data_IF_465038481052
#
_entry.id   IF_465038481052
#
_cell.length_a   1.000
_cell.length_b   1.000
_cell.length_c   1.000
_cell.angle_alpha   90.00
_cell.angle_beta   90.00
_cell.angle_gamma   90.00
#
_symmetry.space_group_name_H-M   'P 1'
#
loop_
_entity.id
_entity.type
_entity.pdbx_description
1 polymer ?
#
# COMPACT_ATOMS: atom_id res chain seq x y z
N UNK A 1 17.10 13.46 25.81
CA UNK A 1 17.63 13.67 24.65
C UNK A 1 16.49 14.12 23.95
N UNK A 2 16.15 15.11 23.66
CA UNK A 2 15.64 15.66 22.31
C UNK A 2 15.77 15.23 20.98
N UNK A 3 14.80 14.28 20.46
CA UNK A 3 15.07 14.08 18.78
C UNK A 3 14.36 15.49 18.28
N UNK A 4 15.66 15.85 16.95
CA UNK A 4 15.46 16.53 16.58
C UNK A 4 13.82 16.29 15.43
N UNK A 5 13.58 17.75 15.58
CA UNK A 5 11.99 18.06 15.09
C UNK A 5 11.97 17.41 13.68
N UNK A 6 12.92 16.67 13.13
CA UNK A 6 12.78 16.21 11.57
C UNK A 6 13.68 15.12 11.29
N UNK A 7 13.00 13.89 11.71
CA UNK A 7 12.77 12.15 11.12
C UNK A 7 12.10 12.50 9.87
N UNK A 8 12.79 13.72 8.60
CA UNK A 8 12.68 13.42 7.29
C UNK A 8 13.26 11.57 7.03
N UNK A 9 12.58 10.89 6.34
CA UNK A 9 12.59 9.64 5.90
C UNK A 9 13.19 10.00 4.40
N UNK A 10 14.38 9.92 4.63
CA UNK A 10 15.16 10.04 3.55
C UNK A 10 15.20 9.76 1.61
N UNK A 11 14.83 7.86 2.12
CA UNK A 11 14.41 7.71 0.89
C UNK A 11 13.25 7.84 0.25
N UNK A 12 12.44 8.37 1.06
CA UNK A 12 11.04 8.75 0.26
C UNK A 12 11.14 10.28 -0.46
N UNK A 13 11.90 11.43 0.53
CA UNK A 13 11.24 12.71 0.67
C UNK A 13 12.84 13.30 -0.30
N UNK A 14 14.05 12.59 -0.36
CA UNK A 14 14.70 13.18 -1.22
C UNK A 14 15.09 12.19 -2.45
N UNK A 15 14.59 11.40 -3.26
CA UNK A 15 14.01 10.78 -4.09
C UNK A 15 12.60 11.01 -4.92
N UNK A 16 12.22 11.20 -5.71
CA UNK A 16 10.95 11.59 -6.47
C UNK A 16 10.04 10.10 -6.03
N UNK A 17 9.11 10.25 -5.10
CA UNK A 17 8.57 8.56 -4.86
C UNK A 17 7.28 8.69 -4.94
N UNK A 18 6.50 8.21 -5.96
CA UNK A 18 4.73 7.60 -5.82
C UNK A 18 4.30 6.87 -5.13
N UNK A 19 4.01 7.03 -3.79
CA UNK A 19 2.84 5.85 -3.18
C UNK A 19 1.69 5.55 -3.91
N UNK A 20 1.25 4.33 -4.21
CA UNK A 20 -0.15 3.82 -4.93
C UNK A 20 -0.98 2.69 -3.55
N UNK A 21 -1.79 3.35 -3.66
CA UNK A 21 -2.65 2.47 -2.71
C UNK A 21 -3.69 1.47 -3.20
N UNK A 22 -3.99 0.09 -3.26
CA UNK A 22 -4.59 -0.35 -4.08
C UNK A 22 -5.37 -1.33 -3.05
N UNK A 23 -6.80 -1.34 -3.41
CA UNK A 23 -7.99 -2.41 -2.97
C UNK A 23 -8.89 -2.50 -3.64
N UNK A 24 -9.90 -3.69 -3.65
CA UNK A 24 -10.60 -4.02 -4.55
C UNK A 24 -11.71 -5.07 -3.27
N UNK A 25 -13.04 -4.35 -3.42
CA UNK A 25 -14.21 -4.87 -2.78
C UNK A 25 -15.30 -5.84 -3.48
N UNK A 26 -15.62 -6.43 -2.89
CA UNK A 26 -16.77 -7.24 -3.58
C UNK A 26 -18.47 -7.00 -3.02
N UNK A 27 -19.16 -7.37 -3.85
CA UNK A 27 -20.48 -7.85 -3.32
C UNK A 27 -20.93 -7.89 -2.26
N UNK A 28 -21.58 -8.01 -1.14
CA UNK A 28 -22.21 -8.80 -0.20
C UNK A 28 -22.24 -10.76 -0.27
N UNK A 29 -22.25 -11.50 0.73
CA UNK A 29 -22.95 -12.66 0.56
C UNK A 29 -24.53 -12.58 0.58
N UNK A 30 -24.58 -13.57 -0.65
CA UNK A 30 -25.75 -13.60 -1.40
C UNK A 30 -26.09 -12.65 -2.68
N UNK A 31 -25.16 -11.65 -2.95
CA UNK A 31 -25.47 -10.93 -4.13
C UNK A 31 -24.57 -11.48 -5.17
N UNK A 32 -24.63 -12.36 -5.89
CA UNK A 32 -24.33 -12.68 -7.05
C UNK A 32 -23.98 -11.99 -8.36
N UNK A 33 -24.87 -10.67 -8.27
CA UNK A 33 -25.03 -9.94 -9.52
C UNK A 33 -24.09 -8.70 -9.81
N UNK A 34 -23.43 -8.50 -8.27
CA UNK A 34 -22.87 -7.13 -7.85
C UNK A 34 -21.75 -7.38 -8.46
N UNK A 35 -20.81 -6.88 -9.48
CA UNK A 35 -19.02 -6.23 -9.63
C UNK A 35 -18.55 -6.61 -8.88
N UNK A 36 -17.17 -6.64 -8.80
CA UNK A 36 -16.15 -6.26 -7.91
C UNK A 36 -15.62 -4.34 -8.55
N UNK A 37 -15.29 -3.97 -6.92
CA UNK A 37 -14.91 -2.31 -7.76
C UNK A 37 -13.66 -2.57 -7.35
N UNK A 38 -12.21 -1.81 -8.33
CA UNK A 38 -11.16 -1.68 -7.93
C UNK A 38 -11.01 -0.10 -7.98
N UNK A 39 -10.23 -0.34 -6.51
CA UNK A 39 -9.81 1.32 -6.34
C UNK A 39 -8.44 1.61 -5.95
N UNK A 40 -7.65 2.24 -6.89
CA UNK A 40 -6.30 2.46 -6.70
C UNK A 40 -5.86 4.11 -6.81
N UNK A 41 -5.52 4.34 -5.44
CA UNK A 41 -5.06 5.47 -5.15
C UNK A 41 -3.73 5.65 -5.68
N UNK A 42 -3.42 7.49 -6.02
CA UNK A 42 -1.54 7.80 -6.30
C UNK A 42 -1.71 8.84 -5.52
N UNK A 43 -0.38 8.93 -5.04
CA UNK A 43 0.39 10.19 -3.93
C UNK A 43 0.06 11.67 -5.31
N UNK A 44 0.08 12.72 -4.53
CA UNK A 44 0.35 13.83 -5.42
C UNK A 44 1.11 15.11 -5.11
N UNK A 45 1.46 15.96 -5.43
CA UNK A 45 2.86 17.21 -4.55
C UNK A 45 3.76 16.36 -4.42
N UNK A 46 4.48 15.83 -4.85
CA UNK A 46 6.05 14.99 -4.05
C UNK A 46 6.65 16.52 -4.26
N UNK A 47 7.62 16.76 -2.66
CA UNK A 47 7.69 15.56 -1.79
C UNK A 47 6.37 15.64 -0.62
N UNK A 48 5.49 16.10 -0.74
CA UNK A 48 4.29 15.78 -0.08
C UNK A 48 3.38 14.59 0.18
N UNK A 49 3.07 13.77 1.15
CA UNK A 49 2.34 12.57 0.88
C UNK A 49 0.86 12.95 1.12
N UNK A 50 0.28 13.71 1.54
CA UNK A 50 -0.71 13.99 2.16
C UNK A 50 -2.08 14.05 1.12
N UNK A 51 -1.87 14.13 -0.05
CA UNK A 51 -2.68 14.32 -0.96
C UNK A 51 -2.63 13.30 -2.11
N UNK A 52 -4.03 12.42 -2.18
CA UNK A 52 -4.19 11.14 -3.03
C UNK A 52 -4.95 11.57 -4.24
N UNK A 53 -4.60 11.44 -5.52
CA UNK A 53 -6.19 11.23 -6.41
C UNK A 53 -6.53 9.37 -6.15
N UNK A 54 -7.55 9.34 -6.66
CA UNK A 54 -8.46 8.34 -6.54
C UNK A 54 -8.53 7.88 -8.02
N UNK A 55 -9.01 6.66 -8.81
CA UNK A 55 -9.46 5.84 -10.19
C UNK A 55 -9.60 4.75 -9.39
N UNK A 56 -11.36 4.80 -10.18
CA UNK A 56 -11.90 3.72 -9.62
C UNK A 56 -12.80 3.01 -10.92
N UNK A 57 -12.45 1.49 -11.17
CA UNK A 57 -13.14 0.57 -12.23
C UNK A 57 -13.88 -0.32 -11.85
N UNK A 58 -15.15 -0.93 -12.09
CA UNK A 58 -15.57 -2.46 -12.32
C UNK A 58 -15.12 -3.53 -12.65
N UNK A 59 -14.95 -4.06 -11.99
CA UNK A 59 -14.39 -5.63 -12.74
C UNK A 59 -15.00 -6.81 -12.48
N UNK A 60 -15.18 -8.09 -13.15
CA UNK A 60 -15.92 -9.06 -13.26
C UNK A 60 -15.88 -9.02 -11.93
N UNK A 61 -17.21 -9.94 -10.99
CA UNK A 61 -17.74 -10.69 -10.08
C UNK A 61 -16.18 -11.47 -8.92
N UNK A 62 -15.76 -10.98 -8.04
CA UNK A 62 -15.32 -12.03 -7.36
C UNK A 62 -13.79 -12.12 -7.83
N UNK A 63 -13.58 -11.43 -8.76
CA UNK A 63 -11.83 -11.49 -9.26
C UNK A 63 -11.40 -10.00 -8.33
N UNK A 64 -10.53 -10.55 -7.85
CA UNK A 64 -9.28 -9.87 -6.86
C UNK A 64 -8.02 -9.02 -7.79
N UNK A 65 -7.82 -9.61 -8.73
CA UNK A 65 -6.65 -9.34 -8.92
C UNK A 65 -7.24 -7.98 -10.31
N UNK A 66 -6.60 -6.76 -10.08
CA UNK A 66 -7.12 -5.65 -11.12
C UNK A 66 -5.92 -6.05 -13.19
N UNK A 67 -6.67 -6.06 -13.74
CA UNK A 67 -6.75 -6.52 -15.13
C UNK A 67 -6.68 -5.05 -16.31
N UNK A 68 -7.19 -3.90 -15.59
CA UNK A 68 -6.73 -2.39 -16.38
C UNK A 68 -5.80 -1.26 -15.36
N UNK A 69 -4.53 -2.11 -14.98
CA UNK A 69 -3.68 -1.37 -14.15
C UNK A 69 -3.52 -0.43 -15.60
N UNK A 70 -2.74 -1.40 -16.57
CA UNK A 70 -2.22 -1.35 -17.94
C UNK A 70 -3.23 -1.39 -18.67
N UNK A 71 -3.35 -0.76 -19.79
CA UNK A 71 -4.69 -0.98 -20.76
C UNK A 71 -3.80 -0.20 -22.23
N UNK A 72 -3.56 -0.73 -23.38
CA UNK A 72 -2.89 0.01 -24.46
C UNK A 72 -4.32 -0.10 -25.44
N UNK A 73 -4.71 0.93 -25.68
CA UNK A 73 -5.74 0.80 -26.67
C UNK A 73 -5.17 1.45 -27.98
N UNK A 74 -5.55 1.67 -29.17
CA UNK A 74 -5.35 2.26 -30.15
C UNK A 74 -6.76 3.71 -30.16
N UNK A 75 -5.92 5.01 -29.91
CA UNK A 75 -7.03 5.95 -30.31
C UNK A 75 -7.33 6.27 -31.55
N UNK A 76 -8.35 7.71 -31.75
CA UNK A 76 -9.34 7.69 -32.82
C UNK A 76 -8.33 8.42 -34.15
N UNK A 77 -6.96 8.44 -33.72
CA UNK A 77 -6.12 8.80 -34.80
C UNK A 77 -5.05 7.77 -35.29
N UNK A 78 -5.29 6.51 -34.57
CA UNK A 78 -4.46 5.38 -35.01
C UNK A 78 -2.62 5.28 -34.01
N UNK A 79 -3.18 6.05 -32.90
CA UNK A 79 -1.69 6.22 -31.91
C UNK A 79 -2.15 5.37 -30.72
N UNK A 80 -1.26 4.31 -30.39
CA UNK A 80 -1.73 3.38 -29.69
C UNK A 80 -1.18 4.05 -27.86
N UNK A 81 -2.44 4.46 -27.24
CA UNK A 81 -2.67 5.26 -25.80
C UNK A 81 -2.83 4.28 -24.84
N UNK A 82 -2.33 4.63 -23.24
CA UNK A 82 -2.22 3.55 -22.48
C UNK A 82 -4.00 4.02 -22.05
N UNK A 83 -4.72 3.54 -21.90
CA UNK A 83 -6.34 3.86 -20.92
C UNK A 83 -5.93 3.35 -19.42
N UNK A 84 -4.50 2.69 -18.91
CA UNK A 84 -4.55 2.20 -17.86
C UNK A 84 -5.25 3.26 -16.33
N UNK A 85 -5.73 2.45 -15.11
CA UNK A 85 -5.70 2.68 -14.07
C UNK A 85 -4.31 3.54 -13.87
N UNK A 86 -2.94 2.81 -13.84
CA UNK A 86 -1.73 3.22 -13.18
C UNK A 86 -1.45 4.64 -14.37
N UNK A 87 -1.79 4.77 -15.73
CA UNK A 87 -1.20 5.84 -16.27
C UNK A 87 -1.87 7.12 -15.90
N UNK A 88 -3.26 6.85 -15.55
CA UNK A 88 -4.09 7.82 -15.25
C UNK A 88 -3.32 8.55 -13.83
N UNK A 89 -2.69 7.74 -12.80
CA UNK A 89 -2.64 8.14 -11.63
C UNK A 89 -1.02 8.66 -12.16
N UNK A 90 -0.22 7.99 -12.41
CA UNK A 90 1.45 8.65 -12.81
C UNK A 90 1.11 9.66 -13.71
N UNK A 91 0.60 9.94 -14.56
CA UNK A 91 0.41 11.26 -15.43
C UNK A 91 -0.06 12.65 -14.53
N UNK A 92 -1.02 12.03 -13.64
CA UNK A 92 -1.13 13.20 -12.19
C UNK A 92 -0.32 13.34 -11.34
N UNK A 93 0.87 12.05 -10.79
CA UNK A 93 1.83 12.33 -10.36
C UNK A 93 2.74 13.40 -10.89
N UNK A 94 2.86 12.93 -12.18
CA UNK A 94 3.82 13.72 -13.12
C UNK A 94 3.49 15.72 -13.18
N UNK A 95 2.39 15.94 -13.37
CA UNK A 95 1.78 17.36 -13.90
C UNK A 95 1.96 17.69 -12.13
N UNK A 96 1.57 17.03 -10.99
CA UNK A 96 1.40 17.70 -9.61
C UNK A 96 2.60 17.50 -9.12
N UNK A 97 3.57 17.05 -9.24
CA UNK A 97 4.87 16.89 -8.74
C UNK A 97 5.64 17.64 -9.71
N UNK A 98 5.94 18.84 -9.98
CA UNK A 98 7.08 19.41 -11.22
C UNK A 98 7.39 18.87 -11.73
N UNK A 99 6.90 18.39 -12.76
CA UNK A 99 6.82 17.73 -13.90
C UNK A 99 8.22 16.26 -13.41
N UNK A 100 8.05 16.25 -12.79
CA UNK A 100 9.23 14.89 -12.43
C UNK A 100 8.21 13.60 -12.43
N UNK A 101 8.98 12.49 -13.08
CA UNK A 101 9.03 11.02 -12.96
C UNK A 101 9.00 10.24 -11.37
N UNK A 102 8.36 9.61 -11.47
CA UNK A 102 8.87 8.79 -9.98
C UNK A 102 10.42 7.96 -10.40
N UNK A 103 11.12 8.09 -9.58
CA UNK A 103 12.35 7.20 -9.61
C UNK A 103 11.76 5.78 -8.61
N UNK A 104 11.13 6.32 -7.51
CA UNK A 104 10.56 4.88 -6.90
C UNK A 104 9.23 5.30 -6.60
N UNK A 105 8.46 3.65 -6.81
CA UNK A 105 7.09 3.31 -6.63
C UNK A 105 6.54 2.48 -5.41
N UNK A 106 6.46 2.98 -4.56
CA UNK A 106 5.59 2.23 -3.35
C UNK A 106 4.21 1.58 -3.34
N UNK A 107 3.93 0.67 -3.26
CA UNK A 107 2.36 -0.02 -3.85
C UNK A 107 2.24 -0.83 -2.36
N UNK A 108 0.92 -0.48 -1.65
CA UNK A 108 0.11 -0.92 -0.65
C UNK A 108 -0.93 -1.31 -1.39
N UNK A 109 -1.04 -2.54 -1.27
CA UNK A 109 -2.05 -3.45 -1.35
C UNK A 109 -2.63 -4.46 -0.29
N UNK A 110 -4.07 -3.94 -0.51
CA UNK A 110 -4.97 -4.48 0.87
C UNK A 110 -6.23 -5.37 0.52
N UNK A 111 -6.48 -6.61 0.84
CA UNK A 111 -7.49 -7.04 0.53
C UNK A 111 -7.10 -8.72 0.01
N UNK A 112 -5.58 -8.78 -0.77
CA UNK A 112 -5.39 -10.27 -0.72
C UNK A 112 -4.60 -11.37 0.33
N UNK A 113 -5.22 -11.98 0.18
CA UNK A 113 -4.09 -13.07 0.74
C UNK A 113 -3.28 -14.35 0.22
N UNK A 114 -2.25 -14.88 1.29
CA UNK A 114 -0.97 -15.62 0.83
C UNK A 114 -1.01 -16.14 -0.62
N UNK A 115 -1.96 -16.60 -0.58
CA UNK A 115 -2.22 -17.83 -2.07
C UNK A 115 -2.13 -16.54 -3.37
N UNK A 116 -2.84 -15.83 -3.26
CA UNK A 116 -2.92 -14.41 -4.10
C UNK A 116 -1.73 -13.76 -4.43
N UNK A 117 -0.54 -13.73 -3.44
CA UNK A 117 0.92 -13.25 -3.28
C UNK A 117 1.42 -13.22 -4.71
N UNK A 118 1.42 -14.30 -5.44
CA UNK A 118 2.28 -14.88 -6.76
C UNK A 118 1.40 -13.88 -7.80
N UNK A 119 0.18 -14.03 -7.92
CA UNK A 119 -0.93 -13.43 -8.51
C UNK A 119 -0.40 -11.77 -8.69
N UNK A 120 -0.62 -11.39 -7.40
CA UNK A 120 0.01 -9.63 -7.58
C UNK A 120 1.19 -9.29 -7.75
N UNK A 121 1.87 -9.85 -7.46
CA UNK A 121 3.70 -9.99 -8.55
C UNK A 121 3.63 -10.04 -10.01
N UNK A 122 3.29 -11.10 -11.02
CA UNK A 122 2.97 -11.56 -11.77
C UNK A 122 1.77 -10.82 -12.64
N UNK A 123 0.88 -10.14 -12.40
CA UNK A 123 -0.22 -9.42 -12.83
C UNK A 123 -0.15 -8.10 -12.71
N UNK A 124 -0.43 -7.85 -11.68
CA UNK A 124 -0.51 -6.00 -11.55
C UNK A 124 0.80 -5.63 -10.88
N UNK A 125 2.05 -6.24 -10.26
CA UNK A 125 3.39 -5.64 -10.82
C UNK A 125 3.92 -5.68 -11.80
N UNK A 126 3.21 -6.88 -12.98
CA UNK A 126 3.96 -6.70 -14.19
C UNK A 126 3.26 -5.76 -15.35
N UNK A 127 1.71 -5.35 -14.81
CA UNK A 127 1.00 -4.14 -15.72
C UNK A 127 1.90 -2.98 -15.19
N UNK A 128 2.11 -2.25 -13.85
CA UNK A 128 2.68 -1.41 -13.75
C UNK A 128 3.92 -1.10 -14.46
N UNK A 129 4.93 -2.32 -14.23
CA UNK A 129 6.16 -2.16 -15.04
C UNK A 129 5.99 -2.01 -16.70
N UNK A 130 4.97 -2.57 -16.97
CA UNK A 130 4.50 -2.14 -18.39
C UNK A 130 4.09 -1.01 -18.95
N UNK A 131 3.45 0.03 -18.01
CA UNK A 131 2.88 1.03 -18.10
C UNK A 131 4.08 1.93 -18.21
N UNK A 132 4.88 1.63 -17.13
CA UNK A 132 6.41 2.52 -17.06
C UNK A 132 6.84 2.35 -18.19
N UNK A 133 7.01 1.58 -18.92
CA UNK A 133 7.79 1.39 -20.05
C UNK A 133 6.98 1.70 -21.50
N UNK A 134 5.97 1.70 -21.31
CA UNK A 134 5.20 2.18 -22.29
C UNK A 134 5.26 3.89 -22.58
N UNK A 135 5.83 4.82 -21.22
CA UNK A 135 5.67 5.73 -21.53
C UNK A 135 7.17 6.37 -21.60
N UNK A 136 8.37 5.46 -21.38
CA UNK A 136 9.59 5.56 -21.94
C UNK A 136 10.17 4.32 -21.84
N UNK A 137 10.83 3.51 -22.78
CA UNK A 137 11.66 2.32 -22.94
C UNK A 137 12.63 2.55 -21.95
N UNK A 138 13.60 3.36 -22.01
CA UNK A 138 14.60 3.39 -20.80
C UNK A 138 14.33 4.66 -19.49
N UNK A 139 12.82 4.12 -19.40
CA UNK A 139 12.68 4.64 -17.59
C UNK A 139 12.58 2.94 -16.75
N UNK A 140 12.82 3.42 -15.77
CA UNK A 140 13.09 2.01 -15.19
C UNK A 140 12.86 2.18 -13.75
N UNK A 141 11.86 2.80 -13.17
CA UNK A 141 11.67 3.20 -11.31
C UNK A 141 12.14 1.66 -10.76
N UNK A 142 12.19 2.00 -9.88
CA UNK A 142 12.63 1.03 -8.62
C UNK A 142 11.10 0.54 -8.03
N UNK A 143 10.72 -0.72 -7.72
CA UNK A 143 9.21 -0.80 -6.85
C UNK A 143 9.42 -1.21 -5.55
N UNK A 144 8.97 -0.49 -5.05
CA UNK A 144 8.30 -1.97 -3.57
C UNK A 144 6.88 -2.23 -3.28
N UNK A 145 6.82 -3.36 -3.37
CA UNK A 145 5.16 -4.04 -2.82
C UNK A 145 5.19 -4.27 -1.72
N UNK A 146 3.99 -3.88 -0.87
CA UNK A 146 3.89 -4.45 0.41
C UNK A 146 2.33 -4.52 0.72
N UNK A 147 1.89 -5.71 0.68
CA UNK A 147 0.57 -6.23 1.29
C UNK A 147 0.33 -5.97 2.35
N UNK A 148 -1.07 -5.22 2.73
CA UNK A 148 -1.45 -5.67 4.19
C UNK A 148 -2.93 -5.88 4.25
N UNK A 149 -2.67 -6.60 5.27
CA UNK A 149 -3.85 -7.64 5.83
C UNK A 149 -4.52 -7.20 7.00
N UNK A 150 -5.58 -7.06 7.33
CA UNK A 150 -6.08 -6.68 8.12
C UNK A 150 -6.66 -7.68 9.21
N UNK A 151 -7.36 -8.89 7.97
CA UNK A 151 -8.52 -9.49 8.33
C UNK A 151 -7.48 -10.90 8.65
N UNK A 152 -7.28 -11.16 9.50
CA UNK A 152 -6.39 -12.58 10.31
C UNK A 152 -6.55 -12.66 11.55
N UNK A 153 -6.13 -13.51 12.24
CA UNK A 153 -6.46 -13.95 13.68
C UNK A 153 -5.78 -13.82 14.94
N UNK A 154 -4.69 -13.65 14.42
CA UNK A 154 -3.28 -12.64 15.29
C UNK A 154 -4.30 -11.23 16.05
N UNK A 155 -3.58 -11.76 17.41
CA UNK A 155 -3.97 -10.61 18.45
C UNK A 155 -2.81 -10.53 19.23
N UNK A 156 -2.33 -9.27 19.66
CA UNK A 156 -1.01 -8.92 20.69
C UNK A 156 -1.69 -8.32 21.84
N UNK A 157 -1.44 -9.16 23.23
CA UNK A 157 -1.52 -8.33 24.65
C UNK A 157 -0.20 -8.24 25.62
N UNK A 158 -0.46 -7.23 26.01
CA UNK A 158 0.49 -6.91 27.16
C UNK A 158 0.76 -8.44 28.24
N UNK A 159 2.30 -8.71 28.08
CA UNK A 159 2.22 -9.95 29.43
C UNK A 159 1.29 -9.90 30.44
N UNK A 160 1.35 -8.47 31.44
CA UNK A 160 1.58 -8.06 32.82
C UNK A 160 -0.28 -7.40 32.68
N UNK A 161 -1.05 -8.47 32.98
CA UNK A 161 -2.29 -7.63 33.32
C UNK A 161 -2.34 -8.60 34.65
N UNK A 162 -2.95 -7.43 35.77
CA UNK A 162 -3.14 -8.01 37.21
C UNK A 162 -4.39 -9.28 37.27
N UNK A 163 -4.27 -10.61 37.79
CA UNK A 163 -5.08 -11.41 37.99
C UNK A 163 -6.71 -10.82 38.15
N UNK A 164 -7.72 -11.22 37.17
CA UNK A 164 -8.72 -11.16 37.09
C UNK A 164 -9.25 -9.73 36.23
N UNK A 165 -8.55 -9.13 35.80
CA UNK A 165 -8.58 -8.12 34.40
C UNK A 165 -8.53 -8.78 32.92
N UNK A 166 -9.38 -8.48 32.18
CA UNK A 166 -8.97 -9.03 30.71
C UNK A 166 -7.69 -8.20 30.03
N UNK A 167 -7.03 -9.05 28.81
CA UNK A 167 -5.66 -8.07 29.22
C UNK A 167 -5.70 -7.31 28.01
N UNK A 168 -4.63 -6.43 28.59
CA UNK A 168 -4.82 -4.61 28.15
C UNK A 168 -4.24 -5.16 26.27
N UNK A 169 -5.00 -4.19 25.30
CA UNK A 169 -3.92 -3.69 24.05
C UNK A 169 -2.80 -3.47 24.37
N UNK A 170 -1.80 -4.05 23.35
CA UNK A 170 -0.12 -3.39 23.23
C UNK A 170 -0.31 -1.78 23.05
N UNK A 171 0.70 -1.56 23.07
CA UNK A 171 0.87 0.33 23.01
C UNK A 171 0.77 0.70 21.30
N UNK A 172 0.40 1.44 20.84
CA UNK A 172 0.26 2.28 19.62
C UNK A 172 1.92 2.20 19.00
N UNK A 173 2.15 1.60 17.91
CA UNK A 173 3.55 1.45 17.27
C UNK A 173 4.14 0.50 17.88
N UNK A 174 3.46 -0.43 18.64
CA UNK A 174 4.02 -1.77 18.53
C UNK A 174 4.02 -2.59 17.13
N UNK A 175 5.56 -2.87 17.01
CA UNK A 175 6.14 -3.89 15.88
C UNK A 175 6.28 -5.02 16.18
N UNK A 176 6.08 -6.34 15.51
CA UNK A 176 6.25 -7.70 15.64
C UNK A 176 6.65 -8.44 14.40
N UNK A 177 8.18 -8.35 14.60
CA UNK A 177 8.78 -9.07 13.01
C UNK A 177 9.42 -9.98 13.12
N UNK A 178 9.80 -10.39 14.54
CA UNK A 178 10.13 -11.78 14.57
C UNK A 178 9.45 -13.04 14.97
N UNK A 179 10.05 -14.43 15.39
CA UNK A 179 9.25 -15.66 15.93
C UNK A 179 7.82 -16.22 15.50
N UNK A 180 6.93 -14.98 15.21
CA UNK A 180 5.58 -15.49 14.89
C UNK A 180 5.47 -15.10 13.29
N UNK A 181 6.44 -14.39 12.56
CA UNK A 181 6.50 -14.00 11.35
C UNK A 181 6.77 -14.97 10.50
N UNK A 182 7.34 -14.88 9.05
CA UNK A 182 7.58 -15.86 7.87
C UNK A 182 9.31 -16.18 8.43
N UNK A 183 9.24 -17.61 8.24
CA UNK A 183 11.03 -17.80 8.45
C UNK A 183 11.81 -17.34 8.05
N UNK A 184 11.51 -16.58 6.16
CA UNK A 184 12.45 -16.31 5.45
C UNK A 184 12.03 -14.80 4.48
N UNK A 185 10.80 -14.72 4.90
CA UNK A 185 9.97 -13.36 3.70
C UNK A 185 10.11 -12.37 5.02
N UNK A 186 10.21 -10.97 4.36
CA UNK A 186 10.17 -10.38 5.46
C UNK A 186 8.69 -9.28 5.46
N UNK A 187 8.03 -10.13 6.68
CA UNK A 187 7.04 -9.71 7.00
C UNK A 187 6.74 -9.06 8.51
N UNK A 188 5.99 -8.39 8.84
CA UNK A 188 5.80 -8.02 10.28
C UNK A 188 4.65 -7.69 10.41
N UNK A 189 4.25 -7.35 12.19
CA UNK A 189 2.97 -6.74 12.11
C UNK A 189 3.33 -5.80 12.78
N UNK A 190 2.06 -4.63 12.79
CA UNK A 190 2.27 -3.56 13.50
C UNK A 190 0.74 -3.23 13.98
N UNK A 191 0.94 -2.92 15.29
CA UNK A 191 -0.20 -2.35 15.61
C UNK A 191 -0.20 -0.45 15.79
N UNK A 192 -0.78 -0.06 14.98
CA UNK A 192 -0.32 1.65 14.17
C UNK A 192 -1.31 2.53 15.79
N UNK A 193 -2.18 1.89 15.44
CA UNK A 193 -3.19 2.79 16.67
C UNK A 193 -3.86 1.56 17.86
N UNK A 194 -4.62 2.50 19.08
CA UNK A 194 -5.32 1.87 20.02
C UNK A 194 -6.51 1.74 19.78
N UNK A 195 -7.06 0.16 19.34
CA UNK A 195 -8.29 0.58 19.30
C UNK A 195 -9.32 1.02 20.81
N UNK A 196 -10.14 1.60 20.67
CA UNK A 196 -10.84 2.20 21.80
C UNK A 196 -11.75 1.66 22.46
N UNK A 197 -12.33 0.43 22.22
CA UNK A 197 -13.19 -0.80 22.30
C UNK A 197 -12.28 -1.85 22.02
N UNK A 198 -12.55 -3.46 22.52
CA UNK A 198 -11.84 -4.32 22.17
C UNK A 198 -10.82 -4.76 22.20
N UNK A 199 -10.06 -5.87 21.86
CA UNK A 199 -8.36 -6.15 21.28
C UNK A 199 -8.68 -5.43 19.55
N UNK A 200 -7.40 -5.10 19.52
CA UNK A 200 -7.13 -4.24 18.50
C UNK A 200 -6.61 -5.52 17.66
N UNK A 201 -7.07 -5.38 16.34
CA UNK A 201 -6.05 -6.01 15.14
C UNK A 201 -4.71 -5.10 14.64
N UNK A 202 -3.51 -6.23 14.50
CA UNK A 202 -2.22 -5.62 14.08
C UNK A 202 -3.29 -5.79 12.90
N UNK A 203 -1.64 -4.84 11.72
CA UNK A 203 -1.73 -5.19 10.59
C UNK A 203 -1.11 -6.00 10.13
N UNK A 204 -0.99 -7.09 9.47
CA UNK A 204 -0.04 -7.76 9.05
C UNK A 204 0.54 -7.51 7.67
N UNK A 205 1.85 -6.61 7.58
CA UNK A 205 2.41 -6.38 6.09
C UNK A 205 3.28 -7.58 5.96
N UNK A 206 3.51 -7.77 4.51
CA UNK A 206 4.14 -8.72 3.86
C UNK A 206 5.14 -7.81 2.57
N UNK A 207 6.10 -7.65 2.54
CA UNK A 207 7.19 -7.35 1.47
C UNK A 207 7.46 -8.01 0.52
N UNK A 208 6.31 -8.15 -0.75
CA UNK A 208 6.55 -8.83 -1.53
C UNK A 208 7.63 -8.95 -2.75
N UNK A 209 7.74 -7.20 -2.38
CA UNK A 209 9.22 -7.05 -3.55
C UNK A 209 9.45 -5.82 -3.22
N UNK A 210 11.10 -6.12 -3.60
CA UNK A 210 11.33 -4.63 -2.72
C UNK A 210 13.07 -4.42 -3.69
N UNK A 211 13.12 -3.23 -4.36
CA UNK A 211 14.17 -2.88 -5.70
C UNK A 211 14.86 -1.54 -4.91
N UNK A 212 13.99 -0.66 -4.01
CA UNK A 212 14.05 0.30 -3.41
C UNK A 212 16.08 -0.17 -2.60
N UNK A 213 15.25 -0.81 -1.40
CA UNK A 213 16.15 -1.76 -0.69
C UNK A 213 16.46 -1.25 0.84
N UNK A 214 14.82 -1.37 1.02
CA UNK A 214 14.79 -0.94 2.64
C UNK A 214 15.84 -1.10 3.18
N UNK A 215 16.46 -0.96 4.51
CA UNK A 215 16.20 -2.19 5.67
C UNK A 215 15.06 -2.23 6.23
N UNK A 216 14.54 -3.03 6.98
CA UNK A 216 13.52 -3.77 7.61
C UNK A 216 12.97 -2.22 8.70
N UNK A 217 13.61 -1.61 9.76
CA UNK A 217 13.65 -0.54 10.27
C UNK A 217 13.28 0.74 9.63
N UNK A 218 13.81 0.99 8.24
CA UNK A 218 13.22 2.07 7.68
C UNK A 218 12.01 1.58 7.33
N UNK A 219 11.70 0.87 6.72
CA UNK A 219 10.30 0.30 6.37
C UNK A 219 9.60 0.59 7.33
N UNK A 220 9.60 -0.14 8.40
CA UNK A 220 9.06 -0.33 9.55
C UNK A 220 8.25 1.33 9.85
N UNK A 221 9.16 1.88 10.20
CA UNK A 221 9.22 3.77 10.51
C UNK A 221 8.50 4.18 8.99
N UNK A 222 8.61 3.94 7.92
CA UNK A 222 7.49 4.35 6.91
C UNK A 222 6.13 4.02 6.84
N UNK A 223 6.05 2.81 7.08
CA UNK A 223 4.77 2.24 7.10
C UNK A 223 4.02 2.54 8.40
N UNK A 224 4.48 2.96 9.92
CA UNK A 224 3.99 3.45 11.13
C UNK A 224 3.78 5.28 10.68
N UNK A 225 4.83 5.47 10.09
CA UNK A 225 4.59 7.20 10.06
C UNK A 225 3.44 7.53 9.17
N UNK A 226 3.29 6.86 7.60
CA UNK A 226 2.08 6.88 7.04
C UNK A 226 0.85 6.71 7.65
N UNK A 227 0.43 6.23 8.68
CA UNK A 227 -1.13 5.63 9.60
C UNK A 227 -0.65 7.13 10.31
N UNK A 228 -0.43 7.91 10.32
CA UNK A 228 -0.94 9.23 11.02
C UNK A 228 -1.38 10.24 9.61
N UNK A 229 -0.64 10.09 7.98
CA UNK A 229 -1.00 11.08 7.38
C UNK A 229 -2.36 11.23 7.22
N UNK A 230 -3.58 10.49 7.42
CA UNK A 230 -4.95 10.40 6.92
C UNK A 230 -5.69 11.58 7.40
N UNK A 231 -5.78 12.29 6.03
CA UNK A 231 -6.70 13.77 6.28
C UNK A 231 -7.99 14.15 7.32
N UNK A 232 -8.67 12.78 7.07
CA UNK A 232 -9.87 12.30 7.88
C UNK A 232 -10.00 12.27 9.61
N UNK A 233 -8.99 11.98 9.98
CA UNK A 233 -8.21 11.88 11.87
C UNK A 233 -7.80 12.67 11.95
N UNK A 234 -7.41 13.11 13.37
CA UNK A 234 -6.14 13.17 13.95
C UNK A 234 -5.62 11.86 14.92
N UNK A 235 -5.85 11.00 14.87
CA UNK A 235 -5.11 9.94 15.85
C UNK A 235 -4.91 9.25 14.07
N UNK A 236 -3.69 8.36 14.71
CA UNK A 236 -3.07 7.13 13.69
C UNK A 236 -4.75 6.29 13.37
N UNK A 237 -4.47 6.13 11.90
CA UNK A 237 -5.10 4.65 11.52
C UNK A 237 -4.29 3.44 11.99
N UNK A 238 -5.59 2.17 11.57
CA UNK A 238 -4.85 1.14 11.56
C UNK A 238 -3.95 0.56 10.13
N UNK A 239 -3.99 1.42 8.94
CA UNK A 239 -3.10 1.43 7.94
C UNK A 239 -3.41 2.73 6.94
#
# INVERSE_FOLDING_TARGET
MERSPRAMMPLVTQVSTFFVGIDVSHGSPGQSDIPSVAAVVGSREWPLISKYRACVRTQSRKVEMIDNLFKPVTDENGKLVDEGIFWELLFDFYTSSGKRRPEHIIIFRDGVSEYQFNQVHNIELDQMMQACKFVEENWEPKFTVIIAQKNHHTKFFQAESPGNVPPDNVPPGTIVDSKICHPRNNDFYLCAHNGMIGTTRPTHYHVLYDEIGFSTDDLQELVHSLSYVYQRSTTAISV
#
